data_IF_269949265749
#
_entry.id   IF_269949265749
#
_cell.length_a   1.000
_cell.length_b   1.000
_cell.length_c   1.000
_cell.angle_alpha   90.00
_cell.angle_beta   90.00
_cell.angle_gamma   90.00
#
_symmetry.space_group_name_H-M   'P 1'
#
loop_
_entity.id
_entity.type
_entity.pdbx_description
1 polymer ?
#
# COMPACT_ATOMS: atom_id res chain seq x y z
N UNK A 1 -32.18 38.09 15.75
CA UNK A 1 -32.77 37.75 14.60
C UNK A 1 -31.95 36.33 14.58
N UNK A 2 -32.35 34.98 15.31
CA UNK A 2 -32.13 33.51 15.51
C UNK A 2 -31.64 32.95 13.89
N UNK A 3 -30.06 32.66 14.06
CA UNK A 3 -29.26 32.57 12.56
C UNK A 3 -30.36 31.10 12.34
N UNK A 4 -30.96 30.36 11.40
CA UNK A 4 -31.29 29.23 10.69
C UNK A 4 -30.28 27.91 11.01
N UNK A 5 -29.03 28.46 10.80
CA UNK A 5 -27.67 27.60 11.25
C UNK A 5 -27.75 27.37 12.16
N UNK A 6 -27.73 28.49 13.05
CA UNK A 6 -27.42 27.96 14.57
C UNK A 6 -28.80 27.12 15.46
N UNK A 7 -30.13 27.43 14.79
CA UNK A 7 -31.05 26.58 14.94
C UNK A 7 -31.23 25.19 14.90
N UNK A 8 -30.75 24.57 13.72
CA UNK A 8 -30.50 23.64 13.30
C UNK A 8 -29.36 22.58 13.71
N UNK A 9 -28.64 23.45 14.06
CA UNK A 9 -27.28 22.65 15.12
C UNK A 9 -27.97 22.90 16.45
N UNK A 10 -28.69 24.10 17.28
CA UNK A 10 -29.03 23.35 18.12
C UNK A 10 -29.66 22.20 18.56
N UNK A 11 -30.98 22.04 17.43
CA UNK A 11 -31.97 20.88 17.20
C UNK A 11 -31.62 19.35 17.44
N UNK A 12 -30.28 19.44 16.33
CA UNK A 12 -29.90 18.29 16.26
C UNK A 12 -29.18 17.98 17.56
N UNK A 13 -28.01 18.61 18.09
CA UNK A 13 -27.50 18.58 18.92
C UNK A 13 -27.98 18.26 20.84
N UNK A 14 -29.03 19.29 20.63
CA UNK A 14 -30.37 18.99 22.09
C UNK A 14 -30.73 17.50 22.33
N UNK A 15 -30.99 16.89 21.08
CA UNK A 15 -31.71 15.15 21.00
C UNK A 15 -30.91 14.57 22.33
N UNK A 16 -31.77 14.07 23.08
CA UNK A 16 -31.09 13.35 24.10
C UNK A 16 -30.54 11.91 23.10
N UNK A 17 -28.98 11.52 23.14
CA UNK A 17 -28.64 10.18 22.51
C UNK A 17 -28.07 10.01 21.39
N UNK A 18 -28.32 11.23 20.53
CA UNK A 18 -27.84 12.01 19.54
C UNK A 18 -26.36 11.84 18.98
N UNK A 19 -25.64 12.20 20.48
CA UNK A 19 -24.00 11.78 20.61
C UNK A 19 -23.53 10.58 20.14
N UNK A 20 -24.35 9.39 20.82
CA UNK A 20 -24.26 7.97 21.01
C UNK A 20 -24.78 7.63 19.69
N UNK A 21 -25.77 8.13 19.45
CA UNK A 21 -25.86 7.75 17.60
C UNK A 21 -25.37 7.59 16.35
N UNK A 22 -24.74 8.97 16.80
CA UNK A 22 -23.51 9.58 16.12
C UNK A 22 -22.02 8.99 16.01
N UNK A 23 -21.65 8.28 17.20
CA UNK A 23 -20.86 7.97 17.49
C UNK A 23 -20.86 6.13 16.94
N UNK A 24 -22.03 5.12 17.34
CA UNK A 24 -22.31 4.33 16.67
C UNK A 24 -22.05 4.54 15.12
N UNK A 25 -22.77 5.63 14.45
CA UNK A 25 -23.04 5.51 12.97
C UNK A 25 -21.62 5.91 12.43
N UNK A 26 -20.73 6.75 13.43
CA UNK A 26 -18.95 6.66 13.05
C UNK A 26 -18.60 5.10 12.73
N UNK A 27 -18.69 4.23 13.86
CA UNK A 27 -17.68 3.25 14.17
C UNK A 27 -18.76 1.96 12.70
N UNK A 28 -19.83 1.93 12.41
CA UNK A 28 -20.58 1.41 11.42
C UNK A 28 -20.05 1.27 10.30
N UNK A 29 -19.83 3.20 9.55
CA UNK A 29 -19.32 3.77 8.55
C UNK A 29 -17.93 2.62 8.42
N UNK A 30 -16.74 2.88 9.51
CA UNK A 30 -15.87 2.51 9.71
C UNK A 30 -15.56 0.86 9.23
N UNK A 31 -16.22 0.54 9.61
CA UNK A 31 -16.68 -0.86 9.82
C UNK A 31 -17.45 -1.21 7.73
N UNK A 32 -17.49 -0.68 7.90
CA UNK A 32 -18.19 -0.83 6.48
C UNK A 32 -17.18 -0.51 5.45
N UNK A 33 -16.29 0.44 5.49
CA UNK A 33 -15.08 0.92 4.78
C UNK A 33 -14.00 -0.08 4.85
N UNK A 34 -13.86 -0.89 5.92
CA UNK A 34 -13.22 -2.26 6.02
C UNK A 34 -13.84 -2.98 5.32
N UNK A 35 -14.88 -3.30 5.36
CA UNK A 35 -15.29 -4.68 4.40
C UNK A 35 -15.66 -4.22 3.03
N UNK A 36 -15.71 -2.70 2.66
CA UNK A 36 -16.11 -2.88 1.36
C UNK A 36 -13.89 -2.90 0.75
N UNK A 37 -12.97 -1.94 1.30
CA UNK A 37 -11.74 -1.88 0.93
C UNK A 37 -10.98 -3.46 0.88
N UNK A 38 -11.67 -3.76 1.68
CA UNK A 38 -11.22 -5.75 1.55
C UNK A 38 -11.98 -6.30 1.04
N UNK A 39 -12.81 -6.04 0.02
CA UNK A 39 -13.69 -7.16 -1.16
C UNK A 39 -13.26 -6.10 -2.34
N UNK A 40 -13.40 -4.90 -2.24
CA UNK A 40 -12.63 -5.01 -3.85
C UNK A 40 -11.42 -4.35 -3.94
N UNK A 41 -10.43 -3.93 -3.28
CA UNK A 41 -9.44 -3.58 -3.34
C UNK A 41 -7.98 -5.16 -2.80
N UNK A 42 -8.31 -4.95 -1.17
CA UNK A 42 -7.36 -6.16 -0.81
C UNK A 42 -7.96 -7.50 -1.29
N UNK A 43 -8.90 -8.22 -1.48
CA UNK A 43 -9.52 -9.76 -1.28
C UNK A 43 -8.22 -10.11 -3.30
N UNK A 44 -8.98 -9.24 -4.43
CA UNK A 44 -8.46 -9.50 -5.68
C UNK A 44 -7.20 -9.80 -6.10
N UNK A 45 -6.44 -8.34 -4.81
CA UNK A 45 -5.04 -8.40 -5.51
C UNK A 45 -3.53 -9.39 -4.61
N UNK A 46 -4.85 -9.62 -3.61
CA UNK A 46 -4.42 -11.05 -2.60
C UNK A 46 -4.01 -12.37 -3.95
N UNK A 47 -5.69 -12.81 -4.04
CA UNK A 47 -5.77 -14.01 -4.76
C UNK A 47 -4.59 -13.92 -5.97
N UNK A 48 -4.98 -12.62 -6.97
CA UNK A 48 -3.96 -12.32 -7.90
C UNK A 48 -2.20 -12.61 -7.59
N UNK A 49 -1.50 -12.51 -6.55
CA UNK A 49 -0.23 -13.26 -6.37
C UNK A 49 -0.62 -14.34 -5.26
N UNK A 50 -1.25 -14.58 -4.85
CA UNK A 50 -1.08 -16.30 -4.36
C UNK A 50 -1.61 -17.17 -5.61
N UNK A 51 -2.36 -16.89 -6.57
CA UNK A 51 -2.52 -17.88 -7.64
C UNK A 51 -1.05 -17.48 -8.54
N UNK A 52 -0.19 -16.19 -8.59
CA UNK A 52 0.99 -16.04 -9.09
C UNK A 52 2.15 -17.29 -8.85
N UNK A 53 2.18 -16.89 -7.32
CA UNK A 53 3.31 -17.58 -6.15
C UNK A 53 2.63 -19.49 -6.77
N UNK A 54 1.36 -19.84 -7.00
CA UNK A 54 1.28 -20.98 -6.93
C UNK A 54 2.00 -21.91 -8.02
N UNK A 55 1.88 -20.53 -9.39
CA UNK A 55 2.25 -21.24 -10.45
C UNK A 55 3.50 -21.36 -10.97
N UNK A 56 4.53 -20.72 -10.14
CA UNK A 56 5.82 -20.48 -10.20
C UNK A 56 6.15 -22.14 -9.17
N UNK A 57 5.57 -22.02 -7.55
CA UNK A 57 6.05 -23.22 -6.89
C UNK A 57 5.55 -25.15 -7.80
N UNK A 58 5.04 -24.80 -8.27
CA UNK A 58 4.52 -26.18 -8.82
C UNK A 58 5.35 -26.37 -10.04
N UNK A 59 6.33 -25.24 -10.44
CA UNK A 59 7.94 -26.30 -10.99
C UNK A 59 8.91 -26.27 -10.21
N UNK A 60 8.93 -27.85 -10.55
CA UNK A 60 9.58 -29.28 -10.26
C UNK A 60 10.46 -29.25 -10.87
N UNK A 61 11.57 -29.74 -9.90
CA UNK A 61 13.07 -30.15 -10.51
C UNK A 61 13.67 -28.88 -10.35
N UNK A 62 14.75 -29.35 -11.78
CA UNK A 62 15.40 -27.83 -12.00
C UNK A 62 14.66 -26.86 -12.69
N UNK A 63 14.21 -25.51 -11.02
CA UNK A 63 13.59 -24.56 -11.55
C UNK A 63 13.27 -23.74 -12.56
N UNK A 64 14.71 -23.59 -12.89
CA UNK A 64 14.95 -22.54 -14.14
C UNK A 64 15.24 -22.81 -15.32
N UNK A 65 15.43 -24.34 -15.74
CA UNK A 65 14.99 -25.19 -16.99
C UNK A 65 13.65 -25.23 -16.99
N UNK A 66 12.94 -25.90 -15.87
CA UNK A 66 11.88 -25.70 -16.00
C UNK A 66 10.92 -23.97 -16.62
N UNK A 67 11.09 -23.29 -15.89
CA UNK A 67 10.07 -22.04 -16.29
C UNK A 67 10.87 -21.77 -17.55
N UNK A 68 12.07 -21.69 -17.77
CA UNK A 68 12.31 -21.19 -19.50
C UNK A 68 11.46 -22.48 -20.45
N UNK A 69 11.48 -23.71 -20.34
CA UNK A 69 10.66 -24.59 -21.28
C UNK A 69 9.28 -24.00 -20.99
N UNK A 70 8.70 -23.61 -20.35
CA UNK A 70 7.09 -23.14 -19.76
C UNK A 70 6.69 -22.00 -19.99
N UNK A 71 7.86 -20.65 -20.62
CA UNK A 71 7.78 -18.92 -20.30
C UNK A 71 6.88 -18.79 -21.64
N UNK A 72 6.58 -19.30 -22.27
CA UNK A 72 5.31 -18.77 -22.96
C UNK A 72 4.19 -18.90 -22.36
N UNK A 73 4.18 -19.73 -21.53
CA UNK A 73 2.61 -20.46 -20.89
C UNK A 73 2.30 -19.15 -19.38
N UNK A 74 3.75 -19.56 -18.90
CA UNK A 74 3.67 -18.78 -17.80
C UNK A 74 3.61 -17.08 -18.03
N UNK A 75 4.12 -16.21 -19.17
CA UNK A 75 4.09 -15.33 -19.52
C UNK A 75 2.05 -14.84 -19.81
N UNK A 76 2.07 -15.70 -20.38
CA UNK A 76 0.63 -15.58 -20.88
C UNK A 76 -0.58 -15.45 -19.55
N UNK A 77 0.23 -16.41 -18.38
CA UNK A 77 -0.77 -16.34 -17.44
C UNK A 77 -0.63 -14.68 -16.79
N UNK A 78 0.59 -14.57 -16.58
CA UNK A 78 1.31 -13.08 -15.87
C UNK A 78 0.77 -12.20 -16.28
N UNK A 79 0.41 -11.92 -17.63
CA UNK A 79 0.21 -10.94 -18.39
C UNK A 79 -1.63 -11.13 -18.73
N UNK A 80 -2.33 -12.09 -18.36
CA UNK A 80 -4.12 -11.95 -18.55
C UNK A 80 -4.31 -11.52 -17.25
N UNK A 81 -3.85 -11.20 -16.43
CA UNK A 81 -4.44 -11.24 -15.28
C UNK A 81 -4.62 -9.81 -14.09
N UNK A 82 -5.92 -9.67 -13.35
CA UNK A 82 -6.64 -8.57 -13.30
C UNK A 82 -5.98 -7.23 -13.14
N UNK A 83 -4.94 -7.08 -12.35
CA UNK A 83 -4.36 -5.79 -11.68
C UNK A 83 -3.08 -5.07 -12.71
N UNK A 84 -3.65 -4.07 -13.11
CA UNK A 84 -2.78 -3.39 -13.91
C UNK A 84 -1.46 -3.19 -13.45
N UNK A 85 -1.40 -3.09 -11.86
CA UNK A 85 0.44 -2.64 -11.39
C UNK A 85 1.17 -4.13 -11.50
N UNK A 86 0.37 -4.89 -11.26
CA UNK A 86 1.42 -6.22 -11.33
C UNK A 86 1.87 -7.09 -13.07
N UNK A 87 0.66 -6.41 -13.99
CA UNK A 87 0.85 -6.23 -15.63
C UNK A 87 2.05 -5.68 -15.77
N UNK A 88 1.85 -4.18 -15.17
CA UNK A 88 3.06 -3.61 -15.86
C UNK A 88 4.15 -3.74 -15.40
N UNK A 89 4.00 -4.22 -13.91
CA UNK A 89 5.66 -4.60 -12.89
C UNK A 89 6.02 -5.96 -13.92
N UNK A 90 4.87 -7.22 -14.27
CA UNK A 90 5.69 -8.04 -15.17
C UNK A 90 6.14 -7.71 -16.39
N UNK A 91 5.56 -6.44 -17.27
CA UNK A 91 6.16 -6.35 -18.31
C UNK A 91 7.04 -5.67 -18.41
N UNK A 92 7.67 -4.80 -17.61
CA UNK A 92 8.81 -4.35 -17.30
C UNK A 92 9.85 -5.47 -16.73
N UNK A 93 9.78 -6.57 -15.87
CA UNK A 93 10.71 -7.62 -15.76
C UNK A 93 10.83 -8.30 -16.73
N UNK A 94 9.87 -8.39 -17.52
CA UNK A 94 9.91 -9.16 -18.99
C UNK A 94 10.97 -8.58 -19.96
N UNK A 95 10.70 -7.30 -20.21
CA UNK A 95 11.38 -6.68 -21.08
C UNK A 95 13.35 -7.05 -20.45
N UNK A 96 13.30 -7.25 -19.26
CA UNK A 96 14.70 -7.56 -19.13
C UNK A 96 15.52 -9.14 -18.85
N UNK A 97 14.48 -9.87 -19.50
CA UNK A 97 14.85 -11.46 -19.61
C UNK A 97 15.74 -11.61 -20.86
N UNK A 98 16.75 -12.10 -20.91
CA UNK A 98 17.68 -12.52 -22.05
C UNK A 98 17.83 -13.85 -21.58
N UNK A 99 17.75 -14.36 -23.14
CA UNK A 99 18.34 -15.97 -23.08
C UNK A 99 20.09 -16.38 -23.21
N UNK A 100 20.21 -17.16 -22.00
CA UNK A 100 21.59 -17.61 -22.36
C UNK A 100 21.77 -18.27 -23.32
N UNK A 101 22.71 -18.97 -23.69
CA UNK A 101 23.61 -20.11 -24.17
C UNK A 101 22.80 -21.58 -24.49
N UNK A 102 23.21 -21.45 -22.61
CA UNK A 102 22.35 -23.11 -22.20
C UNK A 102 20.98 -23.15 -22.25
N UNK A 103 19.80 -22.54 -22.99
CA UNK A 103 18.92 -22.28 -23.02
C UNK A 103 17.89 -21.62 -21.83
N UNK A 104 18.39 -21.39 -20.91
CA UNK A 104 17.94 -20.58 -19.66
C UNK A 104 17.52 -19.26 -19.84
N UNK A 105 16.96 -18.44 -18.89
CA UNK A 105 16.60 -16.94 -19.01
C UNK A 105 18.08 -16.67 -18.08
N UNK A 106 17.62 -15.59 -18.19
CA UNK A 106 18.77 -14.53 -17.27
C UNK A 106 17.87 -13.13 -17.08
N UNK A 107 18.20 -12.27 -15.93
CA UNK A 107 17.63 -11.39 -15.72
C UNK A 107 19.33 -10.26 -15.48
N UNK A 108 18.71 -8.78 -15.72
CA UNK A 108 19.63 -8.00 -15.04
C UNK A 108 19.06 -7.38 -14.50
N UNK A 109 18.07 -7.68 -13.63
CA UNK A 109 17.28 -6.48 -12.81
C UNK A 109 16.64 -7.83 -11.58
N UNK A 110 16.40 -7.46 -10.28
CA UNK A 110 15.68 -8.45 -9.06
C UNK A 110 14.82 -8.29 -9.57
N UNK A 111 13.49 -9.35 -9.32
CA UNK A 111 12.54 -9.17 -9.61
C UNK A 111 11.24 -7.60 -8.66
N UNK A 112 12.24 -7.42 -7.69
CA UNK A 112 11.32 -6.66 -6.40
C UNK A 112 11.28 -5.46 -7.09
N UNK A 113 12.29 -5.12 -7.44
CA UNK A 113 13.12 -3.99 -8.66
C UNK A 113 11.94 -3.18 -9.17
N UNK A 114 11.58 -4.70 -10.46
CA UNK A 114 10.90 -4.22 -11.39
C UNK A 114 9.28 -3.58 -10.80
N UNK A 115 8.84 -4.40 -9.53
CA UNK A 115 7.90 -4.32 -9.20
C UNK A 115 7.65 -2.97 -8.31
N UNK A 116 8.43 -2.16 -7.95
CA UNK A 116 8.55 -1.06 -7.07
C UNK A 116 7.13 -0.30 -6.89
N UNK A 117 6.72 -0.05 -8.07
CA UNK A 117 5.67 1.05 -8.15
C UNK A 117 4.16 1.12 -8.38
N UNK A 118 4.17 -0.24 -7.40
CA UNK A 118 3.37 -0.92 -7.13
C UNK A 118 1.90 -0.20 -5.73
N UNK A 119 2.33 0.28 -5.35
CA UNK A 119 1.94 -0.10 -3.80
C UNK A 119 1.39 1.54 -3.59
N UNK A 120 0.03 1.68 -4.30
CA UNK A 120 -0.86 2.41 -4.41
C UNK A 120 -1.94 2.26 -3.39
N UNK A 121 -2.98 0.64 -3.17
CA UNK A 121 -3.95 1.01 -2.57
C UNK A 121 -3.88 1.04 -1.29
N UNK A 122 -2.65 1.20 0.02
CA UNK A 122 -2.51 1.44 1.29
C UNK A 122 -3.40 2.84 1.86
N UNK A 123 -3.51 3.66 0.23
CA UNK A 123 -3.55 5.92 0.74
C UNK A 123 -5.12 5.83 0.82
N UNK A 124 -5.45 4.80 0.63
CA UNK A 124 -7.51 5.27 0.49
C UNK A 124 -7.73 5.00 2.40
N UNK A 125 -7.48 3.81 2.89
CA UNK A 125 -7.73 3.34 4.50
C UNK A 125 -6.65 4.66 5.15
N UNK A 126 -5.51 4.94 5.00
CA UNK A 126 -4.58 6.33 5.68
C UNK A 126 -5.50 7.78 5.58
N UNK A 127 -6.13 8.06 4.50
CA UNK A 127 -7.21 9.21 4.16
C UNK A 127 -8.62 9.22 5.28
N UNK A 128 -8.98 8.00 4.89
CA UNK A 128 -10.29 8.01 5.80
C UNK A 128 -9.92 7.84 7.08
N UNK A 129 -8.98 6.91 8.13
CA UNK A 129 -8.52 7.10 9.13
C UNK A 129 -8.28 8.42 9.57
N UNK A 130 -7.74 9.51 8.76
CA UNK A 130 -7.53 11.13 9.12
C UNK A 130 -8.79 11.85 9.22
N UNK A 131 -9.21 11.43 8.02
CA UNK A 131 -10.86 12.08 8.17
C UNK A 131 -11.78 11.57 9.86
N UNK A 132 -11.65 10.69 9.74
CA UNK A 132 -12.68 10.13 10.47
C UNK A 132 -12.33 10.94 12.45
N UNK A 133 -11.18 11.47 12.42
CA UNK A 133 -10.46 11.90 13.73
C UNK A 133 -10.69 13.59 13.53
N UNK A 134 -10.99 14.29 11.91
CA UNK A 134 -11.59 15.50 12.29
C UNK A 134 -12.96 15.70 12.25
N UNK A 135 -13.53 14.33 11.87
CA UNK A 135 -14.93 14.37 11.98
C UNK A 135 -15.76 14.18 13.25
N UNK A 136 -14.84 13.24 14.08
CA UNK A 136 -15.39 13.22 15.41
C UNK A 136 -14.83 14.73 16.07
N UNK A 137 -14.05 15.72 15.93
CA UNK A 137 -13.54 16.99 16.58
C UNK A 137 -14.57 17.94 16.16
N UNK A 138 -14.84 18.24 15.12
CA UNK A 138 -15.93 18.69 14.49
C UNK A 138 -17.04 19.06 14.75
N UNK A 139 -17.48 17.48 14.96
CA UNK A 139 -18.89 17.20 16.02
C UNK A 139 -19.01 17.63 17.32
N UNK A 140 -17.64 17.70 17.94
CA UNK A 140 -17.30 17.89 19.45
C UNK A 140 -17.43 19.52 19.37
N UNK A 141 -16.56 19.97 18.83
CA UNK A 141 -16.57 21.76 18.45
C UNK A 141 -18.35 21.74 18.55
N UNK A 142 -18.54 21.43 17.73
CA UNK A 142 -20.40 22.04 17.50
C UNK A 142 -21.15 21.87 18.35
N UNK A 143 -21.15 20.46 19.60
CA UNK A 143 -21.68 20.41 20.40
C UNK A 143 -21.18 21.41 21.71
N UNK A 144 -20.31 21.75 21.79
CA UNK A 144 -19.57 22.70 22.48
C UNK A 144 -20.26 23.77 21.99
N UNK A 145 -20.33 24.08 20.74
CA UNK A 145 -21.13 25.65 20.40
C UNK A 145 -22.20 25.94 20.55
N UNK A 146 -23.07 24.50 20.52
CA UNK A 146 -24.41 24.24 20.47
C UNK A 146 -24.89 24.73 21.98
N UNK A 147 -24.10 23.58 23.12
CA UNK A 147 -24.31 23.79 24.73
C UNK A 147 -24.04 25.74 25.01
N UNK A 148 -22.81 26.14 24.50
CA UNK A 148 -23.13 27.26 24.81
C UNK A 148 -23.84 28.13 24.74
N UNK A 149 -24.41 28.31 23.39
CA UNK A 149 -25.45 29.15 23.20
C UNK A 149 -27.13 28.76 23.91
N UNK A 150 -26.95 27.10 24.41
CA UNK A 150 -28.24 26.89 25.34
C UNK A 150 -28.02 27.62 26.67
N UNK A 151 -26.80 28.00 27.25
CA UNK A 151 -26.61 27.97 28.53
C UNK A 151 -26.48 29.40 28.74
N UNK A 152 -26.07 30.23 27.70
CA UNK A 152 -26.21 31.69 27.76
C UNK A 152 -27.31 32.28 27.60
N UNK A 153 -28.48 31.60 26.67
CA UNK A 153 -29.49 31.74 26.64
C UNK A 153 -30.27 31.87 27.93
N UNK A 154 -29.87 30.54 28.97
CA UNK A 154 -30.72 30.51 30.24
C UNK A 154 -29.93 31.44 30.95
N UNK A 155 -28.93 31.73 30.78
CA UNK A 155 -28.31 33.10 32.45
C UNK A 155 -29.22 34.50 32.05
N UNK A 156 -29.96 34.49 30.67
CA UNK A 156 -30.72 35.64 30.63
C UNK A 156 -31.86 35.76 31.69
N UNK A 157 -31.93 34.41 32.19
CA UNK A 157 -33.14 34.44 33.42
C UNK A 157 -32.33 34.32 35.11
N UNK A 158 -32.36 35.09 35.85
CA UNK A 158 -31.54 35.14 37.51
C UNK A 158 -31.69 34.04 38.17
N UNK A 159 -31.45 33.85 38.98
CA UNK A 159 -31.56 32.80 39.96
C UNK A 159 -30.83 31.18 39.53
N UNK A 160 -31.69 30.53 40.52
CA UNK A 160 -31.66 28.74 40.00
C UNK A 160 -31.45 27.93 38.99
N UNK A 161 -31.91 28.89 37.65
CA UNK A 161 -31.97 28.50 36.35
C UNK A 161 -30.54 28.54 36.13
N UNK A 162 -29.87 29.14 36.73
CA UNK A 162 -28.13 29.15 36.25
C UNK A 162 -27.46 27.63 36.76
N UNK A 163 -27.72 27.24 37.85
CA UNK A 163 -26.91 26.46 38.41
C UNK A 163 -27.40 25.02 37.17
N UNK A 164 -28.46 24.76 37.04
CA UNK A 164 -29.53 24.16 36.48
C UNK A 164 -28.79 23.85 35.13
N UNK A 165 -28.71 25.13 34.14
CA UNK A 165 -27.88 25.61 33.09
C UNK A 165 -26.40 24.90 32.77
N UNK A 166 -25.66 25.41 33.94
CA UNK A 166 -24.53 24.78 34.10
C UNK A 166 -24.24 23.40 34.04
N UNK A 167 -25.09 22.66 34.90
CA UNK A 167 -25.22 20.94 35.13
C UNK A 167 -25.36 20.14 33.64
N UNK A 168 -26.34 20.92 33.14
CA UNK A 168 -26.77 20.76 31.92
C UNK A 168 -25.91 20.77 30.68
N UNK A 169 -25.34 21.75 30.49
CA UNK A 169 -23.86 22.26 29.76
C UNK A 169 -23.10 21.01 30.28
N UNK A 170 -22.57 21.01 31.52
CA UNK A 170 -21.49 19.46 31.52
C UNK A 170 -21.88 18.31 31.07
N UNK A 171 -22.99 18.01 31.56
CA UNK A 171 -23.48 16.84 30.92
C UNK A 171 -23.56 16.80 29.37
N UNK A 172 -24.21 17.87 28.76
CA UNK A 172 -23.89 17.33 27.45
C UNK A 172 -22.65 17.95 26.48
N UNK A 173 -21.80 18.69 26.74
CA UNK A 173 -20.32 18.24 26.45
C UNK A 173 -19.90 16.91 27.40
N UNK A 174 -20.02 16.66 28.01
CA UNK A 174 -19.66 15.02 28.96
C UNK A 174 -19.93 14.09 27.57
N UNK A 175 -21.21 14.47 27.50
CA UNK A 175 -21.66 13.18 26.59
C UNK A 175 -21.12 13.79 24.84
N UNK A 176 -20.87 14.55 24.17
CA UNK A 176 -20.49 14.74 23.05
C UNK A 176 -18.70 14.74 22.99
N UNK A 177 -18.26 14.07 24.21
CA UNK A 177 -16.99 13.92 24.04
C UNK A 177 -16.67 12.30 23.08
N UNK A 178 -17.78 11.73 23.63
CA UNK A 178 -17.61 10.70 22.98
C UNK A 178 -18.00 10.32 21.62
N UNK A 179 -18.50 11.42 20.93
CA UNK A 179 -18.46 11.30 19.73
C UNK A 179 -16.67 11.08 18.82
N UNK A 180 -15.63 12.30 19.81
CA UNK A 180 -14.87 12.26 19.48
C UNK A 180 -13.86 10.98 20.01
N UNK A 181 -14.19 10.55 20.91
CA UNK A 181 -13.09 9.23 21.32
C UNK A 181 -13.90 8.11 20.12
N UNK A 182 -14.86 8.11 20.15
CA UNK A 182 -15.43 6.93 18.55
C UNK A 182 -14.56 7.26 17.36
N UNK A 183 -14.47 8.63 16.90
CA UNK A 183 -13.48 9.22 15.75
C UNK A 183 -12.10 8.66 15.69
N UNK A 184 -11.56 8.72 16.51
CA UNK A 184 -9.93 8.40 17.48
C UNK A 184 -9.69 6.85 17.15
N UNK A 185 -10.76 6.09 17.82
CA UNK A 185 -11.16 4.90 17.73
C UNK A 185 -11.40 3.67 16.71
N UNK A 186 -12.36 4.69 15.78
CA UNK A 186 -12.41 4.45 14.17
C UNK A 186 -11.15 4.55 13.60
N UNK A 187 -10.67 6.04 13.32
CA UNK A 187 -9.30 6.12 13.00
C UNK A 187 -8.18 4.55 13.48
N UNK A 188 -8.07 4.27 14.88
CA UNK A 188 -6.98 3.79 14.71
C UNK A 188 -6.97 2.95 14.52
N UNK A 189 -8.15 1.99 14.33
CA UNK A 189 -9.29 0.55 13.87
C UNK A 189 -8.75 0.60 12.64
N UNK A 190 -8.84 1.64 11.92
CA UNK A 190 -8.80 1.91 10.09
C UNK A 190 -7.17 1.68 10.11
N UNK A 191 -6.54 2.68 10.75
CA UNK A 191 -5.00 1.94 10.70
C UNK A 191 -4.05 0.94 10.69
N UNK A 192 -4.72 0.35 11.48
CA UNK A 192 -3.84 -0.88 12.25
C UNK A 192 -4.56 -1.81 11.27
N UNK A 193 -5.85 -2.01 10.71
CA UNK A 193 -6.02 -3.12 9.23
C UNK A 193 -5.40 -2.43 8.35
N UNK A 194 -5.25 -1.31 7.69
CA UNK A 194 -4.05 -0.94 7.02
C UNK A 194 -2.96 -1.80 6.85
N UNK A 195 -2.53 -1.50 7.80
CA UNK A 195 -0.51 -2.02 8.24
C UNK A 195 -1.02 -3.50 8.48
N UNK A 196 -1.81 -3.93 9.06
CA UNK A 196 -2.26 -5.51 8.79
C UNK A 196 -1.97 -6.03 7.61
N UNK A 197 -2.98 -5.28 6.30
CA UNK A 197 -3.05 -5.48 4.83
C UNK A 197 -1.74 -5.14 4.22
N UNK A 198 -1.44 -4.52 4.87
CA UNK A 198 0.03 -4.28 3.55
C UNK A 198 1.19 -5.17 4.13
N UNK A 199 1.23 -5.39 5.52
CA UNK A 199 2.67 -6.38 5.81
C UNK A 199 2.32 -7.77 5.18
N UNK A 200 0.45 -8.28 5.20
CA UNK A 200 0.33 -9.58 4.19
C UNK A 200 0.56 -9.19 2.96
N UNK A 201 0.36 -8.46 2.42
CA UNK A 201 0.61 -8.50 0.75
C UNK A 201 1.94 -8.05 0.34
N UNK A 202 3.03 -7.49 1.23
CA UNK A 202 4.60 -7.57 1.17
C UNK A 202 4.94 -9.13 1.41
N UNK A 203 4.42 -9.49 2.12
CA UNK A 203 4.87 -10.64 2.30
C UNK A 203 5.10 -11.84 1.67
N UNK A 204 3.60 -11.96 0.37
CA UNK A 204 3.08 -12.69 -0.52
C UNK A 204 4.32 -12.47 -2.00
N UNK A 205 4.28 -10.53 -1.72
CA UNK A 205 5.06 -9.85 -2.76
C UNK A 205 6.38 -11.01 -2.81
N UNK A 206 7.21 -10.21 -1.27
CA UNK A 206 8.58 -10.69 -1.12
C UNK A 206 9.04 -12.02 -1.43
N UNK A 207 7.48 -12.82 -0.86
CA UNK A 207 7.41 -14.39 -1.52
C UNK A 207 7.90 -14.56 -3.51
N UNK A 208 7.01 -14.08 -3.89
CA UNK A 208 6.77 -13.96 -5.17
C UNK A 208 7.99 -13.55 -5.93
N UNK A 209 8.88 -12.66 -5.21
CA UNK A 209 9.98 -12.01 -6.16
C UNK A 209 11.32 -13.36 -5.64
N UNK A 210 10.94 -13.79 -4.55
CA UNK A 210 11.72 -14.44 -4.27
C UNK A 210 12.00 -16.00 -5.10
N UNK A 211 10.70 -16.16 -5.39
CA UNK A 211 10.68 -17.17 -6.53
C UNK A 211 10.95 -17.15 -7.75
N UNK A 212 10.96 -15.97 -8.08
CA UNK A 212 10.68 -15.62 -9.63
C UNK A 212 12.17 -15.38 -9.77
N UNK A 213 13.29 -14.78 -9.35
CA UNK A 213 14.63 -14.50 -8.76
C UNK A 213 15.29 -16.07 -9.24
N UNK A 214 14.78 -16.89 -8.01
CA UNK A 214 15.10 -18.42 -8.49
C UNK A 214 14.59 -18.80 -9.58
N UNK A 215 14.01 -18.48 -10.42
CA UNK A 215 13.67 -19.43 -11.79
C UNK A 215 14.68 -18.33 -12.35
N UNK A 216 15.32 -17.93 -12.86
CA UNK A 216 16.21 -17.03 -13.78
C UNK A 216 17.59 -17.34 -12.99
N UNK A 217 18.50 -16.60 -14.05
CA UNK A 217 19.80 -16.38 -13.44
C UNK A 217 20.29 -14.89 -13.26
N UNK A 218 20.43 -14.65 -11.86
CA UNK A 218 20.73 -13.18 -11.88
C UNK A 218 22.28 -12.54 -12.48
N UNK A 219 21.94 -11.68 -13.49
CA UNK A 219 23.31 -11.46 -14.36
C UNK A 219 23.20 -9.85 -14.24
N UNK A 220 23.76 -9.27 -13.49
CA UNK A 220 24.11 -7.90 -13.26
C UNK A 220 24.80 -6.96 -14.31
N UNK A 221 23.84 -6.10 -14.92
CA UNK A 221 24.80 -5.78 -16.34
C UNK A 221 26.17 -4.88 -15.34
N UNK A 222 26.48 -4.91 -14.67
CA UNK A 222 27.98 -4.41 -14.40
C UNK A 222 28.99 -5.95 -14.37
N UNK A 223 28.45 -6.86 -14.12
CA UNK A 223 29.46 -8.35 -14.06
C UNK A 223 29.30 -8.67 -15.54
N UNK A 224 28.17 -8.70 -16.05
CA UNK A 224 28.21 -8.60 -17.97
C UNK A 224 29.43 -8.34 -18.18
N UNK A 225 29.24 -6.22 -18.33
CA UNK A 225 30.64 -5.40 -18.73
C UNK A 225 31.79 -5.84 -17.91
N UNK A 226 31.90 -6.30 -16.66
CA UNK A 226 33.39 -7.30 -16.16
C UNK A 226 33.95 -8.00 -17.18
N UNK A 227 32.47 -8.66 -17.24
CA UNK A 227 33.08 -10.20 -18.15
C UNK A 227 33.70 -9.64 -19.65
N UNK A 228 32.93 -9.01 -20.45
CA UNK A 228 33.61 -8.47 -20.91
C UNK A 228 34.30 -7.68 -21.22
N UNK A 229 34.80 -7.03 -20.51
CA UNK A 229 36.02 -6.27 -20.12
C UNK A 229 37.11 -7.21 -20.60
N UNK A 230 37.31 -8.45 -19.44
CA UNK A 230 38.16 -9.99 -19.11
C UNK A 230 38.08 -10.32 -20.40
N UNK A 231 36.67 -10.91 -21.42
CA UNK A 231 36.99 -11.06 -22.80
C UNK A 231 38.18 -10.31 -23.56
N UNK A 232 37.58 -8.98 -23.87
CA UNK A 232 38.75 -8.16 -24.21
C UNK A 232 40.05 -8.06 -24.09
N UNK A 233 40.26 -8.11 -22.80
CA UNK A 233 41.94 -8.26 -22.52
C UNK A 233 42.44 -9.73 -22.81
N UNK A 234 41.57 -10.47 -22.71
CA UNK A 234 42.20 -11.72 -23.17
C UNK A 234 42.71 -11.93 -24.48
N UNK A 235 41.42 -11.08 -25.08
CA UNK A 235 41.51 -11.50 -26.84
C UNK A 235 43.25 -9.95 -27.37
N UNK A 236 43.37 -9.27 -26.35
CA UNK A 236 44.50 -8.59 -27.14
C UNK A 236 45.81 -8.82 -26.38
N UNK A 237 45.68 -9.94 -24.86
CA UNK A 237 46.83 -10.40 -24.72
C UNK A 237 47.02 -11.51 -25.95
N UNK A 238 46.57 -12.39 -26.11
CA UNK A 238 46.41 -13.22 -27.65
C UNK A 238 47.28 -12.48 -28.61
N UNK A 239 46.54 -11.27 -29.26
CA UNK A 239 47.00 -10.73 -30.51
C UNK A 239 47.89 -10.40 -29.98
N UNK A 240 48.60 -9.67 -28.96
CA UNK A 240 49.93 -9.05 -28.64
C UNK A 240 50.77 -10.15 -28.67
N UNK A 241 50.22 -11.56 -28.26
CA UNK A 241 50.89 -13.15 -28.31
C UNK A 241 51.10 -13.63 -29.62
N UNK A 242 50.51 -12.61 -30.80
CA UNK A 242 50.68 -13.86 -32.12
C UNK A 242 51.59 -12.20 -33.08
N UNK A 243 52.14 -11.51 -32.28
CA UNK A 243 52.84 -10.15 -33.24
C UNK A 243 54.43 -11.11 -33.49
N UNK A 244 54.78 -12.02 -34.36
CA UNK A 244 56.05 -12.38 -35.02
C UNK A 244 57.27 -11.46 -34.89
N UNK A 245 58.09 -11.87 -33.43
CA UNK A 245 59.14 -10.85 -33.27
C UNK A 245 60.06 -10.94 -34.82
N UNK A 246 59.72 -9.88 -36.01
CA UNK A 246 59.92 -9.85 -36.90
C UNK A 246 61.71 -8.82 -36.88
N UNK A 247 62.44 -9.56 -36.56
CA UNK A 247 64.12 -9.23 -37.40
C UNK A 247 64.41 -8.14 -36.31
N UNK A 248 65.59 -9.40 -35.24
CA UNK A 248 67.00 -8.62 -34.95
C UNK A 248 67.87 -9.72 -34.94
N UNK A 249 68.29 -9.98 -36.34
CA UNK A 249 69.35 -10.33 -36.14
C UNK A 249 70.21 -9.91 -37.71
N UNK A 250 71.19 -9.91 -36.94
CA UNK A 250 73.03 -9.36 -37.98
C UNK A 250 73.14 -8.24 -38.72
N UNK A 251 73.10 -6.88 -38.15
CA UNK A 251 74.11 -6.10 -38.64
C UNK A 251 75.48 -6.35 -38.51
N UNK A 252 76.43 -6.96 -38.83
CA UNK A 252 78.06 -7.13 -38.53
C UNK A 252 78.57 -5.89 -38.41
#
# INVERSE_FOLDING_TARGET
MHDPVTSFVVAVFSTPGAALIMAGAILVFAIGLIFQSGHFEYAPLREDITRRNNLLDELRGDRQKAFAENFEAIDKRLSGMAHPVLELGWAHYRSQLTPTGDGRLAASIHAADAFEHADTPARTLEWWANLMVAIGLVITFMGIVAALTEATAAMGTAGAGMQTALLGLLTIAATKFWTSIAGVLASIILRLIARRRRHAIEALEAHFFALLDGCVRFAPPEKVMLEQLAVLGRIEAALAGRVPSANRADVA
#
